data_IF_080847228085
#
_entry.id   IF_080847228085
#
_cell.length_a   1.000
_cell.length_b   1.000
_cell.length_c   1.000
_cell.angle_alpha   90.00
_cell.angle_beta   90.00
_cell.angle_gamma   90.00
#
_symmetry.space_group_name_H-M   'P 1'
#
loop_
_entity.id
_entity.type
_entity.pdbx_description
1 polymer ?
#
# COMPACT_ATOMS: atom_id res chain seq x y z
N UNK A 1 -16.05 1.44 11.54
CA UNK A 1 -15.29 1.44 10.64
C UNK A 1 -13.64 1.58 11.38
N UNK A 2 -13.17 0.14 11.02
CA UNK A 2 -11.93 0.40 11.53
C UNK A 2 -11.10 1.28 11.27
N UNK A 3 -10.13 1.94 12.06
CA UNK A 3 -9.29 2.89 11.33
C UNK A 3 -8.05 1.80 11.07
N UNK A 4 -7.52 2.37 9.73
CA UNK A 4 -6.56 1.65 9.18
C UNK A 4 -5.33 2.86 9.59
N UNK A 5 -4.05 2.53 10.53
CA UNK A 5 -3.27 2.87 11.06
C UNK A 5 -2.16 2.96 9.84
N UNK A 6 -1.30 3.74 9.77
CA UNK A 6 -0.08 3.78 9.28
C UNK A 6 1.02 2.24 9.40
N UNK A 7 0.42 1.97 10.17
CA UNK A 7 1.19 0.29 10.44
C UNK A 7 0.40 -0.52 9.53
N UNK A 8 -0.71 -0.63 9.62
CA UNK A 8 -1.57 -1.22 8.90
C UNK A 8 -1.58 -1.12 7.47
N UNK A 9 -1.52 -0.13 6.89
CA UNK A 9 -1.00 0.58 5.45
C UNK A 9 0.82 0.08 5.09
N UNK A 10 1.77 0.39 5.95
CA UNK A 10 2.90 -0.61 5.64
C UNK A 10 2.69 -2.28 5.82
N UNK A 11 2.11 -2.95 6.37
CA UNK A 11 1.78 -4.17 6.14
C UNK A 11 0.97 -4.51 4.93
N UNK A 12 -0.15 -4.04 4.83
CA UNK A 12 -0.58 -3.99 3.41
C UNK A 12 0.29 -3.77 1.63
N UNK A 13 1.08 -2.78 2.03
CA UNK A 13 2.11 -2.51 1.04
C UNK A 13 3.42 -3.80 1.00
N UNK A 14 3.66 -4.20 1.96
CA UNK A 14 4.47 -5.67 2.22
C UNK A 14 3.79 -6.45 1.38
N UNK A 15 2.78 -6.82 2.10
CA UNK A 15 2.27 -7.42 1.19
C UNK A 15 1.93 -7.80 -0.16
N UNK A 16 1.48 -6.69 -0.76
CA UNK A 16 1.31 -6.34 -2.15
C UNK A 16 2.49 -6.58 -2.63
N UNK A 17 3.54 -6.04 -2.46
CA UNK A 17 5.21 -6.51 -3.04
C UNK A 17 5.57 -7.78 -2.87
N UNK A 18 5.47 -8.35 -1.80
CA UNK A 18 5.49 -9.91 -1.78
C UNK A 18 4.97 -10.77 -2.83
N UNK A 19 3.43 -10.29 -2.97
CA UNK A 19 2.61 -11.10 -4.19
C UNK A 19 3.22 -10.72 -5.34
N UNK A 20 3.25 -9.58 -6.03
CA UNK A 20 3.76 -9.24 -7.13
C UNK A 20 5.23 -9.77 -7.69
N UNK A 21 6.16 -10.63 -6.51
CA UNK A 21 7.37 -10.84 -6.76
C UNK A 21 6.96 -12.27 -6.78
N UNK A 22 5.92 -13.01 -5.86
CA UNK A 22 5.95 -14.36 -6.07
C UNK A 22 5.20 -14.82 -7.44
N UNK A 23 4.14 -13.44 -8.17
CA UNK A 23 4.03 -13.89 -9.12
C UNK A 23 3.98 -12.97 -10.05
N UNK A 24 4.65 -12.89 -10.75
CA UNK A 24 5.19 -11.96 -11.39
C UNK A 24 4.28 -11.72 -12.76
N UNK A 25 3.55 -12.92 -13.32
CA UNK A 25 3.00 -12.80 -14.75
C UNK A 25 2.14 -12.92 -14.72
N UNK A 26 1.20 -12.39 -13.46
CA UNK A 26 -0.34 -12.31 -13.30
C UNK A 26 -0.61 -10.57 -13.18
N UNK A 27 -1.79 -10.18 -14.10
CA UNK A 27 -1.57 -8.83 -14.00
C UNK A 27 -1.45 -7.82 -12.38
N UNK A 28 -0.66 -6.89 -12.64
CA UNK A 28 -0.80 -6.08 -11.19
C UNK A 28 -1.11 -4.94 -11.12
N UNK A 29 -1.51 -4.22 -12.49
CA UNK A 29 -2.46 -2.86 -12.63
C UNK A 29 -3.01 -2.38 -11.65
N UNK A 30 -3.91 -3.06 -11.03
CA UNK A 30 -5.09 -2.50 -9.70
C UNK A 30 -4.04 -2.52 -8.74
N UNK A 31 -3.22 -3.67 -8.24
CA UNK A 31 -1.88 -3.64 -7.12
C UNK A 31 -0.85 -2.52 -6.98
N UNK A 32 -0.68 -2.78 -8.43
CA UNK A 32 0.25 -1.10 -8.11
C UNK A 32 -0.55 0.25 -7.79
N UNK A 33 -1.23 0.61 -8.49
CA UNK A 33 -2.34 1.69 -8.34
C UNK A 33 -3.04 1.82 -6.91
N UNK A 34 -3.04 0.74 -5.94
CA UNK A 34 -2.97 0.51 -4.68
C UNK A 34 -1.69 0.85 -3.82
N UNK A 35 -0.67 0.79 -4.30
CA UNK A 35 0.46 0.67 -3.75
C UNK A 35 1.07 2.27 -3.74
N UNK A 36 0.66 2.83 -4.99
CA UNK A 36 0.82 4.36 -5.25
C UNK A 36 -0.17 5.42 -4.25
N UNK A 37 -1.10 4.50 -3.89
CA UNK A 37 -2.15 5.56 -2.84
C UNK A 37 -1.32 5.05 -1.49
N UNK A 38 -0.81 3.84 -1.44
CA UNK A 38 -0.53 3.40 -0.13
C UNK A 38 0.57 4.51 0.33
N UNK A 39 1.41 4.92 -0.50
CA UNK A 39 2.73 5.20 -0.49
C UNK A 39 2.21 6.65 -0.38
N UNK A 40 1.71 7.22 -1.15
CA UNK A 40 1.26 8.72 -1.12
C UNK A 40 0.49 8.82 0.86
N UNK A 41 -0.07 8.34 0.89
CA UNK A 41 -0.80 7.88 2.96
C UNK A 41 -0.07 7.96 3.73
N UNK A 42 1.10 7.76 3.32
CA UNK A 42 2.59 7.28 4.59
C UNK A 42 3.15 8.20 4.48
N UNK A 43 3.27 8.74 3.11
CA UNK A 43 4.59 9.97 3.05
C UNK A 43 3.79 11.70 2.97
N UNK A 44 2.20 11.16 3.31
CA UNK A 44 1.87 12.81 3.64
C UNK A 44 2.29 12.68 5.30
N UNK A 45 3.47 13.80 5.37
CA UNK A 45 3.30 14.26 6.74
C UNK A 45 1.92 14.81 7.17
N UNK A 46 1.44 14.49 8.55
CA UNK A 46 0.11 14.50 9.12
C UNK A 46 0.46 15.67 9.32
N UNK A 47 -0.22 16.75 8.44
CA UNK A 47 -0.61 18.30 8.41
C UNK A 47 -1.33 18.69 9.32
N UNK A 48 -0.64 18.79 10.72
CA UNK A 48 -0.66 19.28 11.74
C UNK A 48 -1.76 20.43 11.83
N UNK A 49 -3.30 20.09 11.83
CA UNK A 49 -4.25 21.47 11.60
C UNK A 49 -4.61 22.05 12.97
#
# INVERSE_FOLDING_TARGET
MQAVTEGDRRKELATLLTQIQAHPERDWTAARRRIATLNKLIAAPRKSH
#
